data_IF_334229381584
#
_entry.id   IF_334229381584
#
_cell.length_a   1.000
_cell.length_b   1.000
_cell.length_c   1.000
_cell.angle_alpha   90.00
_cell.angle_beta   90.00
_cell.angle_gamma   90.00
#
_symmetry.space_group_name_H-M   'P 1'
#
loop_
_entity.id
_entity.type
_entity.pdbx_description
1 polymer ?
#
# COMPACT_ATOMS: atom_id res chain seq x y z
N UNK A 1 42.68 -24.69 -41.05
CA UNK A 1 42.22 -23.59 -40.29
C UNK A 1 41.20 -23.28 -40.26
N UNK A 2 39.73 -23.40 -40.94
CA UNK A 2 38.60 -22.87 -40.66
C UNK A 2 37.65 -22.94 -39.80
N UNK A 3 37.22 -24.52 -39.43
CA UNK A 3 36.67 -24.11 -38.08
C UNK A 3 36.41 -23.59 -36.94
N UNK A 4 37.62 -24.14 -36.63
CA UNK A 4 37.71 -23.38 -34.91
C UNK A 4 37.55 -22.05 -34.93
N UNK A 5 37.60 -21.09 -36.27
CA UNK A 5 37.03 -19.75 -36.25
C UNK A 5 36.27 -19.41 -36.24
N UNK A 6 35.49 -20.20 -37.17
CA UNK A 6 33.81 -20.50 -36.73
C UNK A 6 33.16 -20.39 -35.10
N UNK A 7 33.75 -21.71 -34.61
CA UNK A 7 33.25 -21.73 -33.23
C UNK A 7 33.63 -20.64 -32.37
N UNK A 8 34.65 -19.79 -32.27
CA UNK A 8 35.04 -18.50 -31.85
C UNK A 8 34.22 -17.32 -32.17
N UNK A 9 33.54 -17.65 -33.52
CA UNK A 9 32.53 -16.46 -33.87
C UNK A 9 31.29 -16.75 -33.27
N UNK A 10 31.34 -18.00 -33.12
CA UNK A 10 29.49 -17.99 -32.56
C UNK A 10 29.50 -17.98 -30.96
N UNK A 11 30.85 -18.34 -30.16
CA UNK A 11 30.38 -18.53 -28.78
C UNK A 11 30.75 -17.05 -28.40
N UNK A 12 31.38 -15.76 -29.28
CA UNK A 12 31.64 -14.62 -29.43
C UNK A 12 30.18 -13.94 -29.56
N UNK A 13 29.51 -14.05 -30.41
CA UNK A 13 28.37 -13.91 -30.76
C UNK A 13 27.23 -13.99 -29.91
N UNK A 14 27.00 -15.03 -29.22
CA UNK A 14 26.41 -15.82 -28.07
C UNK A 14 26.74 -15.09 -26.90
N UNK A 15 27.92 -14.89 -26.05
CA UNK A 15 28.02 -13.53 -25.24
C UNK A 15 27.28 -12.62 -25.41
N UNK A 16 27.39 -11.66 -26.83
CA UNK A 16 27.24 -10.67 -26.97
C UNK A 16 25.44 -10.58 -27.11
N UNK A 17 25.03 -11.93 -27.37
CA UNK A 17 23.31 -11.89 -27.38
C UNK A 17 22.73 -11.50 -25.77
N UNK A 18 23.75 -12.50 -25.02
CA UNK A 18 23.21 -12.32 -23.45
C UNK A 18 23.58 -11.13 -22.97
N UNK A 19 24.83 -10.42 -23.29
CA UNK A 19 25.04 -9.30 -22.55
C UNK A 19 24.09 -8.48 -23.26
N UNK A 20 22.92 -8.29 -24.24
CA UNK A 20 21.55 -7.48 -24.45
C UNK A 20 21.00 -7.37 -23.49
N UNK A 21 20.63 -9.13 -23.48
CA UNK A 21 19.44 -9.16 -22.37
C UNK A 21 19.51 -8.74 -21.26
N UNK A 22 20.72 -8.22 -20.62
CA UNK A 22 20.73 -7.91 -18.76
C UNK A 22 20.31 -6.17 -18.64
N UNK A 23 20.13 -5.26 -20.29
CA UNK A 23 20.21 -4.15 -20.08
C UNK A 23 18.75 -3.51 -20.54
N UNK A 24 17.74 -4.68 -20.92
CA UNK A 24 16.30 -4.57 -20.47
C UNK A 24 15.60 -4.99 -19.56
N UNK A 25 16.50 -4.67 -17.76
CA UNK A 25 16.23 -4.15 -16.60
C UNK A 25 15.57 -2.38 -16.80
N UNK A 26 15.23 -1.90 -17.10
CA UNK A 26 14.25 -0.58 -16.88
C UNK A 26 15.21 0.35 -15.95
N UNK A 27 15.77 1.45 -16.90
CA UNK A 27 16.22 2.39 -15.59
C UNK A 27 15.99 2.94 -14.87
N UNK A 28 16.29 3.26 -13.35
CA UNK A 28 15.80 3.44 -12.13
C UNK A 28 15.27 5.38 -12.38
N UNK A 29 15.48 6.36 -13.95
CA UNK A 29 15.34 6.98 -13.80
C UNK A 29 13.61 6.91 -14.05
N UNK A 30 13.03 6.21 -14.73
CA UNK A 30 11.83 6.39 -15.34
C UNK A 30 10.57 6.09 -13.48
N UNK A 31 11.18 5.98 -12.73
CA UNK A 31 10.32 5.99 -11.17
C UNK A 31 9.49 7.58 -10.83
N UNK A 32 10.07 8.58 -11.21
CA UNK A 32 9.67 9.79 -11.12
C UNK A 32 9.10 10.54 -12.36
N UNK A 33 7.27 10.35 -12.61
CA UNK A 33 6.59 10.81 -13.61
C UNK A 33 5.58 10.87 -12.68
N UNK A 34 4.63 11.92 -13.22
CA UNK A 34 3.18 12.71 -12.68
C UNK A 34 2.28 10.96 -13.17
N UNK A 35 2.42 10.71 -14.11
CA UNK A 35 1.86 9.09 -14.22
C UNK A 35 1.79 8.20 -13.17
N UNK A 36 3.00 8.01 -12.66
CA UNK A 36 3.00 6.72 -11.40
C UNK A 36 2.54 7.37 -10.12
N UNK A 37 2.48 8.97 -10.14
CA UNK A 37 1.30 9.42 -8.94
C UNK A 37 0.44 8.71 -9.30
N UNK A 38 -0.44 8.77 -10.05
CA UNK A 38 -1.62 8.20 -10.26
C UNK A 38 -2.64 7.23 -9.82
N UNK A 39 -1.50 6.01 -9.85
CA UNK A 39 -1.67 4.47 -9.63
C UNK A 39 -0.96 4.56 -8.00
N UNK A 40 -0.25 4.98 -7.40
CA UNK A 40 -0.47 5.50 -5.99
C UNK A 40 -1.78 6.06 -5.56
N UNK A 41 -2.22 7.18 -6.11
CA UNK A 41 -3.17 7.85 -5.74
C UNK A 41 -4.88 6.88 -5.71
N UNK A 42 -4.30 5.84 -6.91
CA UNK A 42 -5.91 5.11 -6.74
C UNK A 42 -5.91 4.08 -6.19
N UNK A 43 -4.37 2.87 -5.87
CA UNK A 43 -3.90 2.33 -5.09
C UNK A 43 -4.52 2.77 -3.79
N UNK A 44 -3.80 3.64 -2.70
CA UNK A 44 -3.90 4.63 -1.64
C UNK A 44 -5.59 4.32 -1.92
N UNK A 45 -6.42 5.34 -2.66
CA UNK A 45 -7.69 5.64 -2.57
C UNK A 45 -8.69 4.26 -1.90
N UNK A 46 -8.17 3.60 -2.88
CA UNK A 46 -9.18 1.74 -3.35
C UNK A 46 -9.32 1.52 -1.53
N UNK A 47 -7.61 1.45 -0.98
CA UNK A 47 -7.50 0.75 0.43
C UNK A 47 -8.11 1.77 1.53
N UNK A 48 -8.28 2.78 1.51
CA UNK A 48 -9.06 4.14 2.12
C UNK A 48 -10.65 3.36 2.40
N UNK A 49 -10.99 3.38 1.22
CA UNK A 49 -12.68 2.84 0.76
C UNK A 49 -12.43 1.40 1.90
N UNK A 50 -11.83 0.78 1.98
CA UNK A 50 -12.21 -0.79 2.69
C UNK A 50 -11.99 -0.48 4.25
N UNK A 51 -10.92 0.24 4.48
CA UNK A 51 -9.95 0.69 5.75
C UNK A 51 -11.61 1.29 6.13
N UNK A 52 -12.36 2.46 6.20
CA UNK A 52 -12.89 3.04 6.25
C UNK A 52 -14.26 2.29 6.43
N UNK A 53 -14.77 1.29 5.69
CA UNK A 53 -15.98 0.57 5.22
C UNK A 53 -15.66 -0.09 6.87
N UNK A 54 -14.75 -1.10 7.17
CA UNK A 54 -14.68 -1.63 8.21
C UNK A 54 -14.57 -0.94 9.38
N UNK A 55 -14.15 0.11 9.41
CA UNK A 55 -14.04 1.10 10.88
C UNK A 55 -15.30 1.83 11.00
N UNK A 56 -16.08 2.14 10.09
CA UNK A 56 -17.60 2.08 10.06
C UNK A 56 -18.15 0.85 10.48
N UNK A 57 -18.50 -0.47 10.13
CA UNK A 57 -18.75 -1.45 10.70
C UNK A 57 -18.55 -2.11 12.29
N UNK A 58 -18.10 -1.27 12.72
CA UNK A 58 -18.00 -1.20 13.87
C UNK A 58 -18.38 -0.81 14.87
N UNK A 59 -19.37 -1.52 15.93
CA UNK A 59 -20.20 -1.61 16.56
C UNK A 59 -19.58 -0.14 17.63
N UNK A 60 -20.88 0.59 17.49
CA UNK A 60 -20.58 1.91 18.40
C UNK A 60 -19.44 3.51 17.64
N UNK A 61 -19.00 2.95 16.63
CA UNK A 61 -18.41 3.65 15.10
C UNK A 61 -19.79 4.54 15.31
N UNK A 62 -19.91 5.60 15.08
CA UNK A 62 -20.54 6.10 14.13
C UNK A 62 -20.63 7.31 12.79
N UNK A 63 -18.90 7.71 13.05
CA UNK A 63 -17.90 8.37 11.56
C UNK A 63 -16.55 7.77 11.90
N UNK A 64 -16.22 7.43 10.31
CA UNK A 64 -14.94 7.28 10.49
C UNK A 64 -14.09 8.40 9.02
N UNK A 65 -13.34 8.67 9.60
CA UNK A 65 -12.80 9.25 8.27
C UNK A 65 -10.65 8.56 8.23
N UNK A 66 -10.28 8.24 6.85
CA UNK A 66 -8.92 8.15 6.71
C UNK A 66 -8.33 9.05 6.01
N UNK A 67 -6.99 9.31 6.64
CA UNK A 67 -6.31 9.96 5.79
C UNK A 67 -4.85 9.87 5.85
N UNK A 68 -4.08 10.15 5.04
CA UNK A 68 -2.37 9.82 4.88
C UNK A 68 -1.77 10.45 4.85
N UNK A 69 -0.93 10.84 6.24
CA UNK A 69 0.00 12.24 6.49
C UNK A 69 1.44 11.99 5.72
N UNK A 70 1.53 11.38 4.74
CA UNK A 70 2.99 11.10 4.15
C UNK A 70 3.74 10.02 4.35
N UNK A 71 3.36 9.46 5.65
CA UNK A 71 3.93 8.63 6.12
C UNK A 71 3.42 7.71 6.75
N UNK A 72 2.30 7.40 7.39
CA UNK A 72 1.07 6.41 8.09
C UNK A 72 -0.49 7.01 7.30
N UNK A 73 -1.37 5.73 8.04
CA UNK A 73 -2.96 5.75 7.47
C UNK A 73 -3.26 6.24 8.75
N UNK A 74 -3.73 7.35 9.21
CA UNK A 74 -4.55 7.64 10.41
C UNK A 74 -5.80 7.33 10.23
N UNK A 75 -6.88 6.72 10.82
CA UNK A 75 -8.38 6.56 10.73
C UNK A 75 -8.48 6.99 11.84
N UNK A 76 -9.24 8.29 12.07
CA UNK A 76 -9.82 8.97 12.69
C UNK A 76 -11.55 7.98 12.83
N UNK A 77 -11.66 8.19 13.98
CA UNK A 77 -13.33 7.85 14.76
C UNK A 77 -13.65 8.18 15.37
N UNK A 78 -15.22 8.48 15.57
CA UNK A 78 -16.37 9.65 15.80
C UNK A 78 -17.06 8.34 16.00
N UNK A 79 -16.99 8.27 17.57
CA UNK A 79 -17.96 6.88 18.61
C UNK A 79 -18.98 7.49 18.74
N UNK A 80 -19.97 7.33 18.87
CA UNK A 80 -22.18 6.96 18.88
C UNK A 80 -21.77 7.97 20.20
N UNK A 81 -22.39 9.24 20.69
CA UNK A 81 -23.10 9.37 22.10
C UNK A 81 -22.91 8.49 22.86
N UNK A 82 -24.00 7.75 22.77
CA UNK A 82 -23.67 6.53 23.87
C UNK A 82 -22.89 5.75 24.32
N UNK A 83 -21.85 5.62 23.89
CA UNK A 83 -20.30 5.10 23.85
C UNK A 83 -20.06 5.85 25.11
N UNK A 84 -19.63 5.46 25.94
CA UNK A 84 -18.57 5.82 27.41
C UNK A 84 -17.57 6.07 26.71
N UNK A 85 -16.44 6.73 28.20
CA UNK A 85 -15.27 7.17 27.28
C UNK A 85 -13.59 6.01 27.80
N UNK A 86 -14.97 5.19 28.68
CA UNK A 86 -13.78 4.19 29.31
C UNK A 86 -14.17 2.66 28.34
N UNK A 87 -14.57 3.22 27.05
CA UNK A 87 -15.71 1.75 26.49
C UNK A 87 -14.31 2.41 25.00
N UNK A 88 -13.87 3.38 25.27
CA UNK A 88 -12.53 3.81 23.96
C UNK A 88 -11.87 2.92 23.56
N UNK A 89 -11.21 2.42 24.39
CA UNK A 89 -10.13 1.72 24.23
C UNK A 89 -10.59 0.08 23.51
N UNK A 90 -11.60 -0.10 24.27
CA UNK A 90 -12.14 -1.83 23.46
C UNK A 90 -12.58 -1.17 21.74
N UNK A 91 -13.23 0.37 22.06
CA UNK A 91 -13.83 0.21 20.52
C UNK A 91 -12.75 0.01 19.77
N UNK A 92 -11.37 1.14 20.02
CA UNK A 92 -10.24 1.09 18.91
C UNK A 92 -9.81 -0.06 19.16
N UNK A 93 -9.24 -1.20 19.66
CA UNK A 93 -9.23 -2.64 19.42
C UNK A 93 -10.36 -3.00 18.58
N UNK A 94 -11.45 -2.96 18.74
CA UNK A 94 -12.06 -3.95 17.78
C UNK A 94 -12.12 -3.09 16.46
N UNK A 95 -11.94 -1.97 15.88
CA UNK A 95 -11.89 -1.40 14.94
C UNK A 95 -10.56 -1.79 14.81
N UNK A 96 -9.57 -1.86 14.95
CA UNK A 96 -8.31 -2.45 14.37
C UNK A 96 -8.22 -3.66 14.09
N UNK A 97 -9.11 -4.67 15.00
CA UNK A 97 -8.99 -6.16 14.37
C UNK A 97 -10.27 -6.23 13.45
N UNK A 98 -11.37 -5.68 12.96
CA UNK A 98 -12.23 -5.29 11.85
C UNK A 98 -11.16 -4.73 10.47
N UNK A 99 -10.13 -3.52 10.67
CA UNK A 99 -9.39 -3.20 9.62
C UNK A 99 -8.63 -4.08 9.56
N UNK A 100 -7.66 -4.78 10.40
CA UNK A 100 -6.87 -5.56 9.93
C UNK A 100 -7.54 -7.17 8.90
N UNK A 101 -8.76 -7.79 9.30
CA UNK A 101 -9.19 -8.77 8.74
C UNK A 101 -9.37 -8.04 7.61
N UNK A 102 -9.88 -6.81 7.02
CA UNK A 102 -10.30 -6.37 5.46
C UNK A 102 -8.86 -5.64 4.83
N UNK A 103 -7.67 -5.51 5.86
CA UNK A 103 -6.88 -4.38 4.80
C UNK A 103 -5.10 -5.31 5.46
N UNK A 104 -5.01 -6.51 6.03
CA UNK A 104 -4.51 -6.82 6.56
C UNK A 104 -2.85 -6.40 6.31
N UNK A 105 -2.33 -5.95 5.75
CA UNK A 105 -1.19 -5.55 5.17
C UNK A 105 -0.56 -4.13 5.32
N UNK A 106 -1.57 -3.48 5.81
CA UNK A 106 -1.79 -1.62 5.91
C UNK A 106 -1.74 -1.16 7.63
N UNK A 107 -0.65 -1.07 8.01
CA UNK A 107 -0.38 -0.58 9.56
C UNK A 107 -1.08 0.75 9.42
N UNK A 108 -2.53 0.57 10.82
CA UNK A 108 -3.08 1.94 10.62
C UNK A 108 -2.86 2.64 11.92
N UNK A 109 -3.35 3.72 12.11
CA UNK A 109 -2.99 4.39 13.35
C UNK A 109 -4.60 5.19 14.19
N UNK A 110 -5.01 4.75 14.71
CA UNK A 110 -6.59 4.54 15.44
C UNK A 110 -6.44 5.54 16.22
N UNK A 111 -7.42 6.91 15.97
CA UNK A 111 -7.65 8.05 16.99
C UNK A 111 -9.31 7.90 17.08
N UNK A 112 -9.00 7.98 18.29
CA UNK A 112 -10.76 8.63 18.68
C UNK A 112 -11.06 9.85 18.90
N UNK A 113 -12.00 10.14 18.10
CA UNK A 113 -12.71 11.92 18.36
C UNK A 113 -13.15 12.03 19.89
N UNK A 114 -12.61 12.78 20.34
CA UNK A 114 -13.37 12.91 21.62
C UNK A 114 -14.46 14.04 21.70
N UNK A 115 -14.56 14.84 20.60
CA UNK A 115 -15.11 15.93 20.60
C UNK A 115 -16.81 15.86 20.89
N UNK A 116 -17.28 15.96 22.22
CA UNK A 116 -18.61 15.27 22.15
C UNK A 116 -19.68 17.11 21.99
#
# INVERSE_FOLDING_TARGET
>A
MSLRRGVIAAVTLLFLLMNAACQLTERPEHREGLSNDSRSYSYVSYQKDYIKRAALQTPGVKEAEVYYTGRRLIVKITPKPEVRPDRYDALRREARRRIAASAPRNPVHIVIDRKR
#
